data_IF_915895402451
#
_entry.id   IF_915895402451
#
_cell.length_a   1.000
_cell.length_b   1.000
_cell.length_c   1.000
_cell.angle_alpha   90.00
_cell.angle_beta   90.00
_cell.angle_gamma   90.00
#
_symmetry.space_group_name_H-M   'P 1'
#
loop_
_entity.id
_entity.type
_entity.pdbx_description
1 polymer ?
#
# COMPACT_ATOMS: atom_id res chain seq x y z
N UNK A 1 5.65 6.74 -27.84
CA UNK A 1 7.73 6.27 -27.26
C UNK A 1 7.49 5.16 -26.36
N UNK A 2 7.60 3.93 -27.21
CA UNK A 2 7.51 2.60 -26.82
C UNK A 2 8.99 2.92 -26.47
N UNK A 3 9.67 2.39 -25.08
CA UNK A 3 10.67 3.17 -24.64
C UNK A 3 11.22 1.77 -23.79
N UNK A 4 12.51 1.60 -23.64
CA UNK A 4 13.36 1.39 -22.34
C UNK A 4 13.78 2.74 -21.66
N UNK A 5 13.77 2.75 -20.85
CA UNK A 5 13.76 4.17 -19.98
C UNK A 5 15.08 3.62 -18.91
N UNK A 6 16.15 4.28 -18.80
CA UNK A 6 17.07 4.18 -17.81
C UNK A 6 17.53 5.57 -17.25
N UNK A 7 17.14 5.80 -15.80
CA UNK A 7 17.50 7.08 -15.33
C UNK A 7 18.52 6.94 -14.12
N UNK A 8 19.49 7.28 -13.74
CA UNK A 8 20.97 7.71 -12.77
C UNK A 8 20.63 8.50 -11.97
N UNK A 9 19.86 9.19 -10.92
CA UNK A 9 20.03 10.39 -10.41
C UNK A 9 20.43 10.71 -8.69
N UNK A 10 21.86 11.41 -8.70
CA UNK A 10 22.32 11.29 -7.61
C UNK A 10 21.78 12.58 -6.59
N UNK A 11 21.35 13.90 -6.98
CA UNK A 11 20.91 15.07 -6.35
C UNK A 11 20.04 15.49 -7.77
N UNK A 12 19.14 16.03 -6.74
CA UNK A 12 18.26 17.14 -7.85
C UNK A 12 16.55 16.31 -7.90
N UNK A 13 15.89 17.50 -9.09
CA UNK A 13 14.74 17.28 -9.32
C UNK A 13 14.50 16.44 -10.88
N UNK A 14 13.75 15.39 -10.83
CA UNK A 14 13.36 14.29 -12.11
C UNK A 14 12.03 14.91 -12.46
N UNK A 15 12.07 14.28 -13.73
CA UNK A 15 10.77 14.52 -14.48
C UNK A 15 10.50 13.58 -15.47
N UNK A 16 10.08 12.33 -15.54
CA UNK A 16 10.02 11.20 -16.05
C UNK A 16 8.46 11.58 -16.87
N UNK A 17 8.24 11.47 -18.14
CA UNK A 17 6.88 11.04 -19.20
C UNK A 17 7.37 9.72 -19.89
N UNK A 18 6.60 8.79 -19.32
CA UNK A 18 6.66 7.83 -20.20
C UNK A 18 5.02 7.00 -20.38
N UNK A 19 4.74 6.69 -21.90
CA UNK A 19 3.95 6.14 -22.63
C UNK A 19 3.84 5.02 -22.51
N UNK A 20 4.44 4.16 -22.91
CA UNK A 20 4.43 2.85 -22.97
C UNK A 20 5.72 2.51 -22.74
N UNK A 21 6.16 0.89 -21.81
CA UNK A 21 7.51 0.68 -21.97
C UNK A 21 7.97 0.29 -20.47
N UNK A 22 8.88 0.19 -20.56
CA UNK A 22 10.12 -0.73 -19.29
C UNK A 22 11.04 0.90 -18.68
N UNK A 23 10.67 1.08 -17.56
CA UNK A 23 11.15 2.37 -16.73
C UNK A 23 11.98 1.49 -15.63
N UNK A 24 13.14 2.24 -15.88
CA UNK A 24 14.27 1.52 -14.74
C UNK A 24 14.87 2.88 -14.14
N UNK A 25 14.68 3.05 -12.94
CA UNK A 25 14.90 4.46 -12.52
C UNK A 25 15.94 4.07 -10.97
N UNK A 26 16.98 4.83 -10.48
CA UNK A 26 17.90 4.44 -9.01
C UNK A 26 17.92 5.89 -8.49
N UNK A 27 17.35 6.22 -8.12
CA UNK A 27 17.61 7.91 -7.32
C UNK A 27 18.16 7.85 -5.80
N UNK A 28 19.13 8.37 -5.54
CA UNK A 28 19.51 8.41 -4.34
C UNK A 28 19.10 9.60 -3.79
N UNK A 29 19.04 10.81 -3.44
CA UNK A 29 18.43 11.64 -2.78
C UNK A 29 17.77 12.99 -3.98
N UNK A 30 16.76 13.13 -3.74
CA UNK A 30 16.08 13.86 -4.36
C UNK A 30 14.25 13.72 -4.40
N UNK A 31 13.60 15.02 -5.23
CA UNK A 31 12.04 14.66 -5.73
C UNK A 31 11.81 14.47 -7.31
N UNK A 32 11.51 13.38 -7.26
CA UNK A 32 10.65 12.84 -8.74
C UNK A 32 9.18 13.40 -8.58
N UNK A 33 9.09 13.36 -10.32
CA UNK A 33 7.67 13.91 -10.85
C UNK A 33 7.40 12.59 -11.61
N UNK A 34 6.90 11.87 -11.73
CA UNK A 34 7.09 10.38 -13.07
C UNK A 34 5.70 9.99 -13.64
N UNK A 35 5.12 10.93 -14.34
CA UNK A 35 3.97 10.43 -15.55
C UNK A 35 3.55 9.15 -16.21
N UNK A 36 3.37 7.84 -15.75
CA UNK A 36 3.40 6.66 -16.48
C UNK A 36 2.41 6.34 -16.68
N UNK A 37 1.70 6.25 -17.66
CA UNK A 37 0.64 5.77 -18.17
C UNK A 37 0.91 4.03 -18.57
N UNK A 38 1.23 3.35 -19.54
CA UNK A 38 1.43 2.50 -19.42
C UNK A 38 2.78 1.54 -19.39
N UNK A 39 3.11 0.70 -18.52
CA UNK A 39 3.86 -0.36 -18.47
C UNK A 39 4.42 -1.18 -16.77
N UNK A 40 5.75 -1.49 -17.34
CA UNK A 40 6.15 -1.94 -15.84
C UNK A 40 7.27 -1.24 -15.94
N UNK A 41 7.12 -0.46 -14.39
CA UNK A 41 8.07 0.61 -13.68
C UNK A 41 8.87 -0.25 -12.17
N UNK A 42 10.57 -0.04 -12.37
CA UNK A 42 11.12 -0.65 -11.37
C UNK A 42 12.06 0.68 -10.86
N UNK A 43 11.49 0.95 -9.51
CA UNK A 43 11.93 2.59 -8.98
C UNK A 43 12.77 2.39 -7.37
N UNK A 44 13.92 2.57 -7.87
CA UNK A 44 14.63 2.22 -5.91
C UNK A 44 15.29 3.81 -5.94
N UNK A 45 14.49 4.15 -4.73
CA UNK A 45 14.97 5.27 -3.96
C UNK A 45 15.65 4.89 -2.70
N UNK A 46 16.75 5.88 -2.38
CA UNK A 46 17.51 5.57 -0.79
C UNK A 46 16.72 6.50 -0.18
N UNK A 47 17.12 7.73 -0.56
CA UNK A 47 16.09 8.49 0.02
C UNK A 47 15.50 9.60 -0.85
N UNK A 48 14.18 10.58 -0.52
CA UNK A 48 13.62 10.92 -1.48
C UNK A 48 11.92 11.22 -0.93
N UNK A 49 11.47 12.02 -1.71
CA UNK A 49 9.56 12.55 -1.77
C UNK A 49 9.49 12.18 -3.22
N UNK A 50 9.43 11.18 -4.08
CA UNK A 50 8.70 11.33 -5.29
C UNK A 50 7.13 11.31 -5.55
N UNK A 51 6.71 11.89 -6.71
CA UNK A 51 5.05 11.92 -6.55
C UNK A 51 5.23 10.92 -8.17
N UNK A 52 4.50 10.10 -8.09
CA UNK A 52 4.14 9.02 -9.35
C UNK A 52 2.76 8.82 -9.26
N UNK A 53 2.45 9.07 -10.96
CA UNK A 53 0.72 9.38 -11.17
C UNK A 53 1.01 7.77 -12.37
N UNK A 54 0.22 6.88 -12.28
CA UNK A 54 0.21 5.91 -13.14
C UNK A 54 -1.21 5.92 -13.75
N UNK A 55 -1.72 5.44 -14.41
CA UNK A 55 -2.63 5.07 -15.48
C UNK A 55 -3.08 3.32 -15.15
N UNK A 56 -2.01 2.37 -16.10
CA UNK A 56 -2.25 1.02 -16.18
C UNK A 56 -0.50 0.67 -15.82
N UNK A 57 -0.17 -0.38 -15.05
CA UNK A 57 1.16 -1.08 -15.12
C UNK A 57 1.09 -2.22 -13.65
N UNK A 58 2.22 -2.37 -13.47
CA UNK A 58 3.14 -3.21 -12.70
C UNK A 58 3.91 -2.62 -11.69
N UNK A 59 4.01 -1.45 -11.76
CA UNK A 59 5.43 -0.40 -10.77
C UNK A 59 6.01 -1.75 -8.98
N UNK A 60 6.88 -1.56 -9.37
CA UNK A 60 7.99 -2.06 -8.29
C UNK A 60 8.62 -1.12 -7.27
N UNK A 61 8.44 -0.47 -6.75
CA UNK A 61 9.04 0.39 -6.16
C UNK A 61 9.76 0.57 -4.73
N UNK A 62 10.67 0.68 -4.46
CA UNK A 62 11.79 0.52 -3.28
C UNK A 62 12.42 1.60 -2.47
N UNK A 63 11.96 1.76 -1.19
CA UNK A 63 12.57 3.11 -0.26
C UNK A 63 13.27 2.46 1.01
N UNK A 64 14.50 2.90 1.02
CA UNK A 64 14.93 2.76 2.26
C UNK A 64 14.47 3.44 3.34
N UNK A 65 14.02 5.07 2.77
CA UNK A 65 13.77 6.56 3.75
C UNK A 65 12.95 7.42 2.74
N UNK A 66 11.99 7.51 2.90
CA UNK A 66 11.13 8.82 2.16
C UNK A 66 9.70 8.66 2.91
N UNK A 67 8.82 9.47 1.63
CA UNK A 67 7.58 9.79 1.36
C UNK A 67 6.95 9.47 -0.16
N UNK A 68 5.95 9.05 -0.25
CA UNK A 68 5.97 8.42 -1.62
C UNK A 68 4.11 9.08 -1.68
N UNK A 69 4.08 10.02 -2.68
CA UNK A 69 3.03 10.37 -3.21
C UNK A 69 2.53 9.16 -4.23
N UNK A 70 1.67 8.65 -4.56
CA UNK A 70 1.03 7.99 -5.81
C UNK A 70 -0.54 7.58 -6.05
N UNK A 71 -0.66 7.99 -7.16
CA UNK A 71 -1.93 7.89 -7.50
C UNK A 71 -1.81 6.73 -8.77
N UNK A 72 -2.94 5.73 -8.82
CA UNK A 72 -2.93 4.55 -9.54
C UNK A 72 -3.96 4.35 -9.73
N UNK A 73 -4.31 4.69 -11.13
CA UNK A 73 -6.23 3.72 -11.49
C UNK A 73 -6.23 2.34 -11.61
N UNK A 74 -5.03 1.70 -12.29
CA UNK A 74 -5.59 0.35 -12.54
C UNK A 74 -4.21 -0.52 -12.86
N UNK A 75 -4.34 -1.81 -11.74
CA UNK A 75 -3.30 -2.67 -11.76
C UNK A 75 -2.39 -2.84 -10.20
N UNK A 76 -1.53 -3.98 -10.25
CA UNK A 76 -0.93 -4.35 -9.13
C UNK A 76 0.43 -3.52 -9.36
N UNK A 77 0.44 -3.46 -7.46
CA UNK A 77 1.60 -2.78 -7.17
C UNK A 77 2.31 -2.99 -6.03
N UNK A 78 3.84 -3.36 -5.90
CA UNK A 78 4.80 -3.95 -5.32
C UNK A 78 5.44 -2.40 -4.78
N UNK A 79 5.30 -2.50 -2.88
CA UNK A 79 6.06 -0.96 -2.45
C UNK A 79 6.93 -2.03 -0.98
N UNK A 80 7.49 -1.65 -1.33
CA UNK A 80 8.56 -1.88 -0.26
C UNK A 80 9.27 -0.36 0.53
N UNK A 81 9.20 -0.67 1.76
CA UNK A 81 9.58 1.02 2.61
C UNK A 81 10.69 0.17 4.14
N UNK A 82 11.78 0.80 4.03
CA UNK A 82 12.46 0.12 5.34
C UNK A 82 11.89 1.21 6.22
N UNK A 83 11.77 2.58 5.97
CA UNK A 83 11.29 4.01 6.84
C UNK A 83 10.14 4.50 5.64
N UNK A 84 9.39 5.07 6.02
CA UNK A 84 8.50 5.95 5.04
C UNK A 84 7.32 6.59 5.69
N UNK A 85 6.67 7.29 4.59
CA UNK A 85 4.99 7.47 4.52
C UNK A 85 4.51 7.71 3.45
N UNK A 86 3.97 5.98 2.51
CA UNK A 86 3.44 6.53 1.69
C UNK A 86 2.03 7.39 1.47
N UNK A 87 1.70 7.73 0.77
CA UNK A 87 0.34 7.95 0.32
C UNK A 87 -0.33 7.16 -0.59
N UNK A 88 -0.95 6.94 -0.79
CA UNK A 88 -1.33 5.97 -1.84
C UNK A 88 -3.08 6.27 -2.08
N UNK A 89 -3.26 6.47 -3.16
CA UNK A 89 -5.04 6.56 -4.21
C UNK A 89 -4.60 5.30 -5.33
N UNK A 90 -5.68 4.74 -5.08
CA UNK A 90 -6.19 3.92 -6.13
C UNK A 90 -7.48 3.54 -6.29
N UNK A 91 -7.57 3.77 -7.40
CA UNK A 91 -9.15 3.43 -7.87
C UNK A 91 -9.29 1.72 -8.17
N UNK A 92 -8.55 1.34 -9.03
CA UNK A 92 -8.46 -0.27 -8.86
C UNK A 92 -7.80 -0.97 -9.20
N UNK A 93 -7.30 -1.82 -8.37
CA UNK A 93 -5.75 -2.60 -8.33
C UNK A 93 -5.64 -3.52 -7.01
N UNK A 94 -4.87 -4.36 -7.08
CA UNK A 94 -3.94 -5.13 -5.71
C UNK A 94 -2.92 -4.64 -5.43
N UNK A 95 -2.17 -4.31 -4.21
CA UNK A 95 -1.37 -3.61 -3.56
C UNK A 95 -0.38 -5.34 -2.70
N UNK A 96 0.87 -5.18 -2.79
CA UNK A 96 1.39 -5.69 -1.85
C UNK A 96 2.18 -4.58 -1.49
N UNK A 97 2.28 -4.67 -0.31
CA UNK A 97 2.91 -3.38 0.28
C UNK A 97 3.78 -4.15 1.93
N UNK A 98 5.31 -3.92 1.47
CA UNK A 98 6.11 -4.30 3.54
C UNK A 98 6.18 -3.15 3.43
N UNK A 99 6.28 -2.82 5.09
CA UNK A 99 6.45 -1.32 5.75
C UNK A 99 7.10 -1.50 7.32
N UNK A 100 8.48 -1.18 7.01
CA UNK A 100 9.16 -1.45 8.46
C UNK A 100 9.17 -0.64 9.80
N UNK A 101 9.10 0.56 8.82
CA UNK A 101 8.97 1.56 10.28
C UNK A 101 8.06 2.81 9.74
N UNK A 102 6.98 3.13 10.02
CA UNK A 102 5.92 4.93 9.54
C UNK A 102 5.12 4.50 9.58
N UNK A 103 4.18 5.42 8.71
CA UNK A 103 2.57 5.34 8.73
C UNK A 103 2.34 5.59 7.47
N UNK A 104 0.74 4.94 7.15
CA UNK A 104 0.73 4.67 5.34
C UNK A 104 -1.06 5.16 5.57
N UNK A 105 -1.09 6.17 4.14
CA UNK A 105 -2.29 6.96 4.03
C UNK A 105 -3.10 5.60 2.66
N UNK A 106 -3.56 5.05 2.66
CA UNK A 106 -4.63 4.29 1.57
C UNK A 106 -5.88 4.42 1.40
N UNK A 107 -6.20 5.07 0.00
CA UNK A 107 -7.62 5.09 -0.40
C UNK A 107 -7.68 4.23 -1.22
N UNK A 108 -8.80 3.57 -1.15
CA UNK A 108 -9.08 2.33 -2.16
C UNK A 108 -10.31 2.85 -3.03
N UNK A 109 -10.77 2.63 -4.05
CA UNK A 109 -12.37 2.43 -4.33
C UNK A 109 -12.70 0.98 -4.40
N UNK A 110 -11.73 0.06 -5.29
CA UNK A 110 -12.06 -1.18 -5.70
C UNK A 110 -10.53 -2.27 -5.08
N UNK A 111 -10.25 -2.54 -4.57
CA UNK A 111 -9.12 -3.55 -4.48
C UNK A 111 -8.78 -4.64 -3.61
N UNK A 112 -7.74 -5.10 -3.69
CA UNK A 112 -7.04 -6.55 -2.80
C UNK A 112 -5.61 -5.65 -2.54
N UNK A 113 -5.39 -5.26 -1.66
CA UNK A 113 -4.52 -4.75 -0.46
C UNK A 113 -3.82 -6.13 0.23
N UNK A 114 -2.67 -5.96 0.42
CA UNK A 114 -1.29 -7.00 0.98
C UNK A 114 -1.02 -6.20 1.47
N UNK A 115 -0.94 -5.86 3.13
CA UNK A 115 -0.06 -5.13 3.96
C UNK A 115 0.25 -5.68 5.24
N UNK A 116 1.72 -5.30 4.56
CA UNK A 116 3.00 -5.22 6.50
C UNK A 116 3.39 -4.82 6.88
N UNK A 117 3.08 -4.71 8.27
CA UNK A 117 3.91 -3.48 8.89
C UNK A 117 5.09 -4.46 10.48
N UNK A 118 6.00 -4.04 10.39
CA UNK A 118 6.61 -4.18 11.74
C UNK A 118 6.46 -3.11 12.95
N UNK A 119 6.14 -1.93 12.69
CA UNK A 119 5.91 -0.92 13.42
C UNK A 119 5.17 0.15 12.60
N UNK A 120 4.00 0.30 12.87
CA UNK A 120 3.50 1.90 12.69
C UNK A 120 2.32 2.28 12.46
N UNK A 121 1.44 3.15 11.55
CA UNK A 121 0.42 3.33 11.78
C UNK A 121 -0.58 3.69 10.58
N UNK A 122 -0.79 2.17 10.07
CA UNK A 122 -1.87 2.41 8.87
C UNK A 122 -3.09 3.36 8.73
N UNK A 123 -3.53 3.84 7.81
CA UNK A 123 -5.24 4.61 7.82
C UNK A 123 -5.46 3.92 6.62
N UNK A 124 -6.57 3.39 6.60
CA UNK A 124 -7.04 2.64 5.66
C UNK A 124 -8.66 2.96 5.34
N UNK A 125 -8.95 3.57 3.93
CA UNK A 125 -10.13 3.79 3.66
C UNK A 125 -10.64 2.91 2.40
N UNK A 126 -11.50 1.94 2.37
CA UNK A 126 -12.11 1.23 1.53
C UNK A 126 -13.80 1.38 1.12
N UNK A 127 -13.84 1.16 -0.50
CA UNK A 127 -14.94 1.42 -0.90
C UNK A 127 -15.34 -0.09 -1.03
N UNK A 128 -14.81 -0.59 -1.92
CA UNK A 128 -15.38 -2.27 -1.88
C UNK A 128 -13.93 -3.31 -1.59
N UNK A 129 -13.80 -3.92 -1.60
CA UNK A 129 -12.64 -5.30 -1.52
C UNK A 129 -12.05 -6.20 -0.65
N UNK A 130 -11.30 -6.82 -0.63
CA UNK A 130 -10.63 -7.73 0.88
C UNK A 130 -9.01 -7.14 1.08
N UNK A 131 -9.07 -6.96 2.06
CA UNK A 131 -8.00 -6.18 3.01
C UNK A 131 -7.40 -7.94 3.63
N UNK A 132 -5.68 -7.53 3.64
CA UNK A 132 -4.74 -8.29 4.50
C UNK A 132 -4.25 -7.79 5.25
N UNK A 133 -3.79 -7.57 6.56
CA UNK A 133 -3.03 -6.78 6.85
C UNK A 133 -2.50 -7.67 8.25
N UNK A 134 -0.94 -7.60 8.33
CA UNK A 134 -0.47 -7.95 9.48
C UNK A 134 0.20 -6.87 9.74
N UNK A 135 -0.13 -6.52 11.34
CA UNK A 135 0.75 -5.50 11.43
C UNK A 135 0.88 -6.02 12.93
N UNK A 136 2.72 -5.85 13.70
CA UNK A 136 3.19 -6.57 14.71
C UNK A 136 3.19 -5.27 15.73
N UNK A 137 3.15 -3.71 15.85
CA UNK A 137 3.12 -3.08 16.98
C UNK A 137 2.42 -1.78 16.02
N UNK A 138 1.63 -0.88 16.65
CA UNK A 138 1.42 0.26 16.49
C UNK A 138 -0.32 0.14 16.66
N UNK A 139 -0.40 1.70 15.28
CA UNK A 139 -2.01 1.71 15.39
C UNK A 139 -2.50 1.18 14.28
N UNK A 140 -4.06 0.87 14.00
CA UNK A 140 -4.22 0.47 12.82
C UNK A 140 -5.85 1.41 12.82
N UNK A 141 -6.21 2.53 11.64
CA UNK A 141 -7.35 3.06 11.62
C UNK A 141 -7.70 2.09 9.76
N UNK A 142 -9.25 1.97 10.27
CA UNK A 142 -10.09 1.25 8.75
C UNK A 142 -11.02 1.30 8.54
N UNK A 143 -11.83 1.77 7.45
CA UNK A 143 -12.70 2.39 7.27
C UNK A 143 -13.30 1.20 6.36
N UNK A 144 -14.17 0.45 6.09
CA UNK A 144 -14.99 -0.34 4.64
C UNK A 144 -16.07 0.33 4.89
N UNK A 145 -16.57 0.31 3.11
CA UNK A 145 -17.95 0.71 3.15
C UNK A 145 -18.46 -0.59 2.60
N UNK A 146 -18.11 -1.85 2.07
CA UNK A 146 -18.29 -2.62 1.69
C UNK A 146 -16.94 -3.61 1.67
N UNK A 147 -16.90 -4.95 2.23
CA UNK A 147 -15.52 -5.74 1.94
C UNK A 147 -15.18 -6.81 2.98
N UNK A 148 -13.97 -7.56 2.75
CA UNK A 148 -13.83 -8.39 3.76
C UNK A 148 -12.33 -8.00 4.01
N UNK A 149 -11.67 -7.19 5.59
CA UNK A 149 -10.84 -7.40 5.98
C UNK A 149 -10.16 -8.80 7.02
N UNK A 150 -9.05 -9.22 6.98
CA UNK A 150 -8.66 -9.93 7.33
C UNK A 150 -7.28 -9.35 8.08
N UNK A 151 -7.66 -9.86 9.57
CA UNK A 151 -6.27 -9.02 10.53
C UNK A 151 -5.54 -9.55 11.76
N UNK A 152 -4.32 -9.63 11.25
CA UNK A 152 -3.26 -10.22 12.36
C UNK A 152 -2.83 -9.08 12.97
N UNK A 153 -2.95 -8.99 14.53
CA UNK A 153 -2.14 -7.89 15.51
C UNK A 153 -1.35 -8.62 16.56
N UNK A 154 -0.54 -7.89 17.00
CA UNK A 154 0.23 -8.55 18.26
C UNK A 154 -0.22 -7.54 18.62
N UNK A 155 1.24 -6.44 19.06
CA UNK A 155 0.52 -5.32 19.96
C UNK A 155 0.18 -3.88 19.45
N UNK A 156 -1.07 -3.85 18.89
CA UNK A 156 -1.76 -2.60 18.02
C UNK A 156 -2.73 -2.22 18.70
N UNK A 157 -3.17 -1.37 18.65
CA UNK A 157 -4.76 -0.43 19.08
C UNK A 157 -5.33 -0.40 17.38
N UNK A 158 -6.49 -1.76 17.36
CA UNK A 158 -7.46 -1.50 16.05
C UNK A 158 -8.22 -0.48 16.21
N UNK A 159 -8.85 1.05 15.57
CA UNK A 159 -10.46 1.64 15.10
C UNK A 159 -10.41 1.01 14.12
N UNK A 160 -11.65 0.38 13.70
CA UNK A 160 -12.67 -0.22 12.76
C UNK A 160 -13.93 0.02 12.65
N UNK A 161 -14.52 0.59 11.64
CA UNK A 161 -15.62 0.91 10.86
C UNK A 161 -16.23 0.11 9.66
N UNK A 162 -16.97 -0.39 10.19
CA UNK A 162 -17.63 -1.79 9.06
C UNK A 162 -19.11 -0.88 8.34
N UNK A 163 -19.56 -0.71 7.18
CA UNK A 163 -21.17 -0.05 6.86
C UNK A 163 -21.66 -1.44 6.47
N UNK A 164 -21.25 -2.17 5.45
CA UNK A 164 -22.02 -2.84 4.97
C UNK A 164 -21.39 -3.85 3.97
N UNK A 165 -20.77 -5.08 4.55
CA UNK A 165 -20.30 -6.39 4.31
C UNK A 165 -20.75 -7.49 5.23
N UNK A 166 -20.60 -8.50 4.46
CA UNK A 166 -20.61 -10.04 5.21
C UNK A 166 -19.46 -9.77 6.08
N UNK A 167 -19.67 -10.22 7.65
CA UNK A 167 -19.20 -9.91 8.65
C UNK A 167 -18.51 -11.37 8.58
N UNK A 168 -17.30 -11.13 7.88
CA UNK A 168 -16.10 -12.20 8.69
C UNK A 168 -15.05 -11.33 8.79
N UNK A 169 -14.98 -10.23 10.08
CA UNK A 169 -13.65 -10.19 10.62
C UNK A 169 -12.37 -10.77 11.53
N UNK A 170 -11.78 -11.52 10.73
CA UNK A 170 -10.94 -12.64 11.29
C UNK A 170 -9.67 -11.42 12.13
N UNK A 171 -9.82 -11.31 13.82
CA UNK A 171 -8.80 -10.90 14.39
C UNK A 171 -8.35 -12.09 14.89
N UNK A 172 -6.73 -11.88 14.69
CA UNK A 172 -5.82 -12.53 15.73
C UNK A 172 -5.04 -12.21 16.37
N UNK A 173 -5.34 -11.76 17.53
CA UNK A 173 -4.13 -11.46 18.85
C UNK A 173 -3.66 -12.60 19.94
N UNK A 174 -2.49 -13.08 19.92
CA UNK A 174 -1.49 -13.29 20.57
C UNK A 174 -2.28 -14.68 20.92
N UNK A 175 -2.57 -15.63 19.64
CA UNK A 175 -3.30 -17.27 19.30
C UNK A 175 -4.73 -16.52 19.47
N UNK A 176 -5.79 -15.75 20.12
CA UNK A 176 -6.82 -15.42 20.38
C UNK A 176 -7.36 -15.42 18.50
N UNK A 177 -8.37 -16.26 17.75
CA UNK A 177 -9.26 -15.84 16.67
C UNK A 177 -10.40 -15.67 16.86
N UNK A 178 -10.96 -14.14 16.86
CA UNK A 178 -12.31 -13.73 17.20
C UNK A 178 -12.57 -13.56 15.70
N UNK A 179 -13.62 -14.36 15.47
CA UNK A 179 -14.53 -14.25 14.41
C UNK A 179 -15.83 -13.67 14.15
N UNK A 180 -16.00 -12.23 13.91
CA UNK A 180 -17.55 -11.94 14.02
C UNK A 180 -18.56 -12.18 12.92
N UNK A 181 -19.33 -13.26 12.65
CA UNK A 181 -20.49 -13.40 11.87
C UNK A 181 -21.50 -13.03 12.00
N UNK A 182 -22.51 -12.44 10.86
CA UNK A 182 -23.73 -12.10 11.19
C UNK A 182 -24.92 -13.13 11.97
N UNK A 183 -24.16 -14.09 12.57
CA UNK A 183 -25.29 -15.21 13.45
C UNK A 183 -24.73 -15.19 14.46
N UNK A 184 -23.62 -14.61 14.90
CA UNK A 184 -22.91 -15.03 16.41
C UNK A 184 -21.71 -14.29 16.93
N UNK A 185 -20.98 -14.66 17.73
CA UNK A 185 -19.93 -14.11 18.27
C UNK A 185 -19.12 -15.53 18.40
N UNK A 186 -18.52 -15.97 17.19
CA UNK A 186 -17.66 -17.64 16.99
C UNK A 186 -16.26 -17.15 17.46
N UNK A 187 -16.02 -17.52 18.86
CA UNK A 187 -15.15 -17.45 19.48
C UNK A 187 -14.08 -18.46 18.97
N UNK A 188 -13.32 -18.86 18.37
CA UNK A 188 -12.24 -19.92 18.11
C UNK A 188 -10.69 -19.78 18.99
N UNK A 189 -10.86 -20.16 20.14
CA UNK A 189 -9.48 -21.19 20.70
C UNK A 189 -8.85 -22.12 20.01
N UNK A 190 -7.55 -21.88 19.54
CA UNK A 190 -6.32 -22.33 19.35
C UNK A 190 -5.67 -22.37 20.15
#
# INVERSE_FOLDING_TARGET
>A
MDGLSLALLQDGLSLALLKDGLSLALLQDGLSLDLLMEGLSRLFFRTGSPWLFLWTGFPWIFFRTGILWLFFRTGFLWLFFRTGFPWLFLRTGFILLFLRTGSLWLFFRTGFPWIFFRTGSPWLFFRTGFLWIFLRTGFLWLFFRTGFPWLFFRSVFPWLFLRTGFNSLALLKDGLSLALLQDGLSLALL
#
